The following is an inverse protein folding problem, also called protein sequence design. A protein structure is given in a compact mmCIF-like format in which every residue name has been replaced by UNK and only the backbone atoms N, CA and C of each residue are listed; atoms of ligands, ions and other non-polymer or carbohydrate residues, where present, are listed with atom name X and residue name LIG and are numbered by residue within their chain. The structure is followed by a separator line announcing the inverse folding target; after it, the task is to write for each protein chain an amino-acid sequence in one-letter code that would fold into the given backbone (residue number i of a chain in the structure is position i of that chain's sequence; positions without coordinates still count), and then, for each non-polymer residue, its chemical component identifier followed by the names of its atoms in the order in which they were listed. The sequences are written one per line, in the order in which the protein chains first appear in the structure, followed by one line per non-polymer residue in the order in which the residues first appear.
data_IF_714759529691
#
_entry.id   IF_714759529691
#
_cell.length_a   1.000
_cell.length_b   1.000
_cell.length_c   1.000
_cell.angle_alpha   90.00
_cell.angle_beta   90.00
_cell.angle_gamma   90.00
#
_symmetry.space_group_name_H-M   'P 1'
#
loop_
_entity.id
_entity.type
_entity.pdbx_description
1 polymer ?
#
# COMPACT_ATOMS: atom_id res chain seq x y z
N UNK A 1 1.12 0.58 5.30
CA UNK A 1 -1.04 0.92 5.63
C UNK A 1 -1.71 -0.74 5.35
N UNK A 2 -2.84 -0.34 6.61
CA UNK A 2 -3.71 -1.27 6.34
C UNK A 2 -5.05 -0.96 6.15
N UNK A 3 -5.66 -1.55 5.72
CA UNK A 3 -7.35 -1.07 5.21
C UNK A 3 -8.20 -2.67 5.63
N UNK A 4 -8.95 -2.09 6.38
CA UNK A 4 -10.23 -2.67 6.81
C UNK A 4 -11.07 -3.75 5.55
N UNK A 5 -11.44 -4.87 5.62
CA UNK A 5 -12.26 -5.30 4.44
C UNK A 5 -13.98 -5.87 4.92
N UNK A 6 -13.71 -5.28 6.40
CA UNK A 6 -15.21 -5.08 6.74
C UNK A 6 -15.40 -3.29 7.73
N UNK A 7 -16.04 -2.67 6.75
CA UNK A 7 -15.93 -1.24 7.73
C UNK A 7 -17.24 -1.42 8.64
N UNK A 8 -18.38 -2.20 8.27
CA UNK A 8 -19.29 -1.78 9.02
C UNK A 8 -19.12 -2.33 10.44
N UNK A 9 -17.96 -3.71 10.74
CA UNK A 9 -17.57 -4.25 12.29
C UNK A 9 -16.11 -3.24 12.51
N UNK A 10 -15.53 -3.31 11.39
CA UNK A 10 -14.41 -2.16 12.15
C UNK A 10 -14.32 -0.78 11.79
N UNK A 11 -15.42 -0.25 12.77
CA UNK A 11 -15.05 1.33 12.45
C UNK A 11 -13.78 1.75 13.53
N UNK A 12 -13.85 3.34 13.08
CA UNK A 12 -12.54 3.95 13.41
C UNK A 12 -11.67 3.85 14.50
N UNK A 13 -12.99 3.58 15.53
CA UNK A 13 -12.62 3.66 17.89
C UNK A 13 -12.29 1.80 17.48
N UNK A 14 -12.72 0.98 16.79
CA UNK A 14 -12.31 -0.31 17.01
C UNK A 14 -11.17 -0.60 15.99
N UNK A 15 -11.36 -0.09 15.25
CA UNK A 15 -9.72 -0.26 14.62
C UNK A 15 -8.35 0.49 14.85
N UNK A 16 -9.02 1.91 15.72
CA UNK A 16 -7.84 2.08 16.29
C UNK A 16 -7.44 1.27 17.68
N UNK A 17 -8.39 0.89 18.15
CA UNK A 17 -8.06 -0.12 19.61
C UNK A 17 -7.00 -1.33 19.14
N UNK A 18 -7.54 -1.79 17.82
CA UNK A 18 -6.76 -3.13 17.52
C UNK A 18 -5.54 -2.94 17.09
N UNK A 19 -5.46 -1.72 16.45
CA UNK A 19 -4.12 -1.09 15.76
C UNK A 19 -3.21 -0.97 17.06
N UNK A 20 -3.19 -0.93 17.97
CA UNK A 20 -2.72 -0.59 19.46
C UNK A 20 -1.65 -1.86 19.45
N UNK A 21 -2.23 -3.08 19.67
CA UNK A 21 -1.68 -4.15 19.52
C UNK A 21 -0.34 -4.29 18.41
N UNK A 22 -0.54 -3.64 17.49
CA UNK A 22 0.46 -3.85 16.16
C UNK A 22 1.28 -2.42 15.77
N UNK A 23 0.99 -1.33 16.05
CA UNK A 23 1.39 -0.22 15.73
C UNK A 23 2.87 -0.01 16.59
N UNK A 24 4.20 0.10 15.63
CA UNK A 24 5.49 0.08 16.44
C UNK A 24 6.22 0.85 15.49
N UNK A 25 5.60 2.75 15.65
CA UNK A 25 6.25 3.80 15.73
C UNK A 25 5.47 4.52 14.46
N UNK A 26 5.62 5.10 13.88
CA UNK A 26 5.02 6.14 12.66
C UNK A 26 5.07 5.61 11.42
N UNK A 27 4.57 5.98 10.58
CA UNK A 27 4.44 5.40 9.30
C UNK A 27 3.79 4.22 8.48
N UNK A 28 2.82 3.81 9.72
CA UNK A 28 1.51 3.08 9.68
C UNK A 28 0.30 3.57 9.87
N UNK A 29 -0.65 3.81 8.54
CA UNK A 29 -1.86 4.08 8.68
C UNK A 29 -2.87 2.90 8.62
N UNK A 30 -3.90 2.99 9.71
CA UNK A 30 -4.99 1.81 9.26
C UNK A 30 -6.20 2.96 8.86
N UNK A 31 -6.96 1.84 7.74
CA UNK A 31 -7.73 2.95 7.03
C UNK A 31 -9.23 2.17 7.54
N UNK A 32 -10.22 2.47 7.17
CA UNK A 32 -11.61 2.47 7.10
C UNK A 32 -12.32 3.39 6.89
N UNK A 33 -13.54 3.04 6.53
CA UNK A 33 -14.41 4.25 6.01
C UNK A 33 -16.04 4.08 5.68
N UNK A 34 -16.94 4.90 5.17
CA UNK A 34 -18.07 4.19 4.37
C UNK A 34 -17.96 2.60 4.01
N UNK A 35 -19.14 1.93 3.56
CA UNK A 35 -18.94 0.83 3.04
C UNK A 35 -18.73 0.87 1.76
N UNK A 36 -19.41 2.10 1.05
CA UNK A 36 -19.39 1.95 -0.49
C UNK A 36 -17.52 2.28 -0.46
N UNK A 37 -17.16 3.30 -0.01
CA UNK A 37 -15.75 3.86 0.24
C UNK A 37 -15.12 2.68 0.10
N UNK A 38 -14.81 1.77 0.98
CA UNK A 38 -14.16 0.76 1.22
C UNK A 38 -13.98 -0.48 0.15
N UNK A 39 -15.40 -0.74 -0.33
CA UNK A 39 -16.08 -1.60 -1.65
C UNK A 39 -15.02 -1.19 -2.54
N UNK A 40 -15.43 0.15 -2.94
CA UNK A 40 -14.58 0.36 -4.22
C UNK A 40 -13.16 0.50 -4.02
N UNK A 41 -12.39 0.95 -3.40
CA UNK A 41 -10.90 0.82 -2.62
C UNK A 41 -10.73 -0.67 -3.28
N UNK A 42 -11.73 -1.31 -2.28
CA UNK A 42 -11.15 -2.95 -2.64
C UNK A 42 -11.16 -3.48 -3.95
N UNK A 43 -12.15 -3.19 -4.61
CA UNK A 43 -12.09 -3.10 -6.16
C UNK A 43 -11.50 -2.92 -7.39
N UNK A 44 -10.64 -1.41 -6.97
CA UNK A 44 -9.95 -0.61 -7.26
C UNK A 44 -8.56 -1.40 -7.52
N UNK A 45 -8.33 -1.74 -5.88
CA UNK A 45 -7.20 -2.61 -5.58
C UNK A 45 -7.12 -4.12 -5.79
N UNK A 46 -8.08 -4.89 -6.18
CA UNK A 46 -8.21 -5.95 -7.16
C UNK A 46 -8.59 -7.13 -5.99
N UNK A 47 -8.73 -6.93 -4.65
CA UNK A 47 -9.09 -7.78 -3.33
C UNK A 47 -10.27 -8.06 -2.95
N UNK A 48 -11.41 -7.34 -3.65
CA UNK A 48 -12.62 -7.48 -3.05
C UNK A 48 -13.35 -8.70 -3.25
N UNK A 49 -14.17 -9.14 -2.44
CA UNK A 49 -14.59 -10.68 -1.78
C UNK A 49 -16.00 -10.53 -1.40
N UNK A 50 -16.90 -10.72 -1.74
CA UNK A 50 -18.52 -10.66 -1.31
C UNK A 50 -18.68 -11.41 -0.09
N UNK A 51 -17.81 -12.34 0.22
CA UNK A 51 -17.68 -13.48 1.23
C UNK A 51 -16.27 -12.87 2.22
N UNK A 52 -16.74 -12.37 3.35
CA UNK A 52 -14.95 -11.81 4.25
C UNK A 52 -14.19 -12.85 4.92
N UNK A 53 -14.96 -14.15 4.23
CA UNK A 53 -14.19 -15.60 4.73
C UNK A 53 -13.24 -15.87 3.63
N UNK A 54 -13.35 -15.70 2.43
CA UNK A 54 -12.63 -15.86 1.38
C UNK A 54 -11.93 -14.50 1.08
N UNK A 55 -11.58 -13.66 1.86
CA UNK A 55 -10.54 -12.77 1.06
C UNK A 55 -9.24 -12.89 1.21
N UNK A 56 -8.32 -12.53 0.32
CA UNK A 56 -7.17 -13.83 -0.20
C UNK A 56 -6.24 -12.59 0.96
N UNK A 57 -5.32 -13.47 1.69
CA UNK A 57 -3.88 -12.81 2.23
C UNK A 57 -2.93 -11.73 1.22
N UNK A 58 -3.52 -10.39 1.28
CA UNK A 58 -2.67 -9.58 0.17
C UNK A 58 -2.17 -8.45 0.80
N UNK A 59 -0.93 -8.63 -0.07
CA UNK A 59 -0.05 -7.40 0.10
C UNK A 59 0.62 -6.64 -1.04
N UNK A 60 0.25 -5.38 -1.06
CA UNK A 60 0.84 -4.78 -1.81
C UNK A 60 1.83 -3.84 -1.63
N UNK A 61 2.83 -3.63 -2.88
CA UNK A 61 4.00 -2.68 -2.60
C UNK A 61 4.34 -1.99 -3.74
N UNK A 62 4.17 -0.84 -3.93
CA UNK A 62 4.94 0.09 -4.81
C UNK A 62 5.34 1.70 -4.89
N UNK A 63 4.82 2.58 -6.17
CA UNK A 63 5.13 3.91 -5.81
C UNK A 63 3.73 4.66 -6.42
N UNK A 64 3.32 5.19 -5.60
CA UNK A 64 2.14 5.78 -6.19
C UNK A 64 2.38 7.34 -7.11
N UNK A 65 3.52 7.70 -7.60
CA UNK A 65 4.07 8.29 -7.93
C UNK A 65 3.99 7.89 -9.53
N UNK A 66 4.80 6.89 -9.63
CA UNK A 66 5.35 5.96 -10.83
C UNK A 66 4.27 4.69 -11.48
N UNK A 67 3.08 4.59 -10.11
CA UNK A 67 1.77 3.64 -10.92
C UNK A 67 2.24 2.33 -10.57
N UNK A 68 3.74 2.09 -10.25
CA UNK A 68 4.02 0.44 -10.37
C UNK A 68 3.81 0.10 -9.12
N UNK A 69 3.34 -1.18 -9.40
CA UNK A 69 2.68 -1.71 -7.84
C UNK A 69 3.26 -3.50 -8.55
N UNK A 70 3.37 -4.23 -7.22
CA UNK A 70 3.81 -5.66 -7.22
C UNK A 70 2.84 -6.23 -6.55
N UNK A 71 1.91 -7.05 -6.48
CA UNK A 71 0.85 -7.82 -5.39
C UNK A 71 2.23 -8.88 -4.72
N UNK A 72 1.26 -9.64 -3.58
CA UNK A 72 2.12 -10.48 -2.83
C UNK A 72 1.15 -11.09 -2.86
N UNK A 73 0.91 -12.52 -2.64
CA UNK A 73 0.16 -13.31 -1.42
C UNK A 73 -0.03 -14.19 -1.01
N UNK A 74 -0.36 -14.49 0.12
CA UNK A 74 -0.12 -15.40 1.21
C UNK A 74 0.79 -14.45 2.29
N UNK A 75 1.62 -15.45 3.31
CA UNK A 75 2.29 -14.37 4.08
C UNK A 75 3.53 -14.32 3.21
N UNK A 76 4.24 -13.91 2.80
CA UNK A 76 5.18 -14.01 2.09
C UNK A 76 6.52 -13.12 2.85
N UNK A 77 7.48 -13.92 3.14
CA UNK A 77 8.90 -13.69 3.87
C UNK A 77 9.11 -11.86 3.39
N UNK A 78 9.33 -11.39 4.41
CA UNK A 78 9.37 -10.14 4.51
C UNK A 78 10.54 -9.49 3.82
N UNK A 79 12.21 -10.42 3.67
CA UNK A 79 12.75 -9.89 3.24
C UNK A 79 13.13 -9.54 1.49
N UNK A 80 11.65 -10.28 0.78
CA UNK A 80 11.14 -10.20 -0.69
C UNK A 80 10.45 -8.85 -0.88
N UNK A 81 9.82 -8.66 0.39
CA UNK A 81 9.18 -7.49 0.57
C UNK A 81 9.95 -6.15 0.27
N UNK A 82 10.84 -6.00 1.58
CA UNK A 82 11.90 -5.16 1.54
C UNK A 82 12.91 -4.78 0.11
N UNK A 83 13.02 -6.57 -0.11
CA UNK A 83 13.95 -6.15 -1.36
C UNK A 83 13.22 -5.17 -2.62
N UNK A 84 11.64 -5.14 -2.59
CA UNK A 84 10.82 -4.62 -4.06
C UNK A 84 10.83 -2.89 -3.53
N UNK A 85 10.80 -3.02 -2.25
CA UNK A 85 11.24 -1.66 -1.82
C UNK A 85 12.27 -0.87 -1.88
N UNK A 86 13.11 -1.47 -1.47
CA UNK A 86 14.19 -0.80 -2.32
C UNK A 86 14.39 -0.97 -3.95
N UNK A 87 14.49 -1.80 -4.83
CA UNK A 87 14.42 -1.60 -5.98
C UNK A 87 13.18 -0.30 -6.33
N UNK A 88 11.99 -0.22 -5.94
CA UNK A 88 11.39 1.05 -6.19
C UNK A 88 12.21 2.12 -5.79
N UNK A 89 12.49 2.44 -4.85
CA UNK A 89 13.72 3.29 -4.46
C UNK A 89 14.64 3.87 -5.53
N UNK A 90 15.48 3.05 -5.86
CA UNK A 90 16.74 2.71 -6.55
C UNK A 90 16.33 2.83 -8.10
N UNK A 91 14.97 2.98 -8.33
CA UNK A 91 14.37 3.71 -9.82
C UNK A 91 14.00 4.89 -9.30
N UNK A 92 13.36 5.48 -8.56
CA UNK A 92 12.99 6.72 -8.19
C UNK A 92 14.23 7.78 -7.98
N UNK A 93 15.36 7.08 -7.05
CA UNK A 93 16.76 8.02 -7.62
C UNK A 93 17.25 8.39 -9.24
N UNK A 94 17.33 7.30 -9.82
CA UNK A 94 17.65 7.12 -10.94
C UNK A 94 17.12 8.43 -11.87
N UNK A 95 15.92 8.46 -11.53
CA UNK A 95 14.60 8.92 -12.48
C UNK A 95 14.69 10.62 -11.82
N UNK A 96 15.17 10.49 -10.85
CA UNK A 96 15.20 12.33 -10.16
C UNK A 96 17.00 12.31 -11.35
N UNK A 97 18.02 11.46 -10.82
CA UNK A 97 19.04 11.89 -11.57
C UNK A 97 18.73 12.23 -13.00
N UNK A 98 17.97 11.40 -13.84
CA UNK A 98 18.37 11.93 -15.00
C UNK A 98 17.64 12.95 -15.67
N UNK A 99 16.39 13.57 -14.78
CA UNK A 99 15.44 14.77 -15.42
C UNK A 99 16.84 15.82 -14.70
N UNK A 100 17.49 15.01 -13.61
CA UNK A 100 18.29 16.96 -13.48
C UNK A 100 19.66 17.05 -14.74
N UNK A 101 19.61 15.87 -15.26
CA UNK A 101 20.71 16.13 -15.97
C UNK A 101 20.60 16.91 -17.20
N UNK A 102 19.03 16.66 -17.57
CA UNK A 102 18.23 16.82 -19.16
C UNK A 102 18.10 18.40 -18.71
N UNK A 103 17.71 18.76 -17.85
CA UNK A 103 17.12 20.15 -17.21
C UNK A 103 18.30 21.48 -17.22
N UNK A 104 20.10 20.52 -16.85
CA UNK A 104 21.44 21.10 -17.23
C UNK A 104 21.78 21.52 -18.45
N UNK A 105 21.38 20.41 -19.18
CA UNK A 105 21.78 20.33 -20.87
C UNK A 105 20.81 21.45 -21.55
N UNK A 106 19.59 21.98 -21.19
CA UNK A 106 18.94 22.52 -22.00
C UNK A 106 18.66 24.10 -21.63
N UNK A 107 19.50 24.31 -20.43
CA UNK A 107 19.73 25.53 -20.35
C UNK A 107 21.09 26.11 -20.58
N UNK A 108 21.30 27.36 -21.49
CA UNK A 108 22.27 28.09 -21.72
C UNK A 108 22.88 28.74 -20.35
#
# INVERSE_FOLDING_TARGET
MSISVDPQRDDAKRLQQYAKAFQRGPGWSWLTGSPYAVTETLKGLGSFSADLSQHPPLILVGDGRSGHWTRYYGFTDPAVLVEEINRLSARRVHAKSTAIAEHQEVQP
#
